data_IF_565751409127
#
_entry.id   IF_565751409127
#
_cell.length_a   1.000
_cell.length_b   1.000
_cell.length_c   1.000
_cell.angle_alpha   90.00
_cell.angle_beta   90.00
_cell.angle_gamma   90.00
#
_symmetry.space_group_name_H-M   'P 1'
#
loop_
_entity.id
_entity.type
_entity.pdbx_description
1 polymer ?
#
# COMPACT_ATOMS: atom_id res chain seq x y z
N UNK A 1 1.19 -25.68 12.87
CA UNK A 1 1.91 -25.20 12.25
C UNK A 1 1.86 -23.41 12.60
N UNK A 2 2.71 -22.98 12.88
CA UNK A 2 3.12 -21.59 12.82
C UNK A 2 3.43 -21.29 11.41
N UNK A 3 2.58 -19.83 11.42
CA UNK A 3 2.78 -19.24 9.92
C UNK A 3 3.60 -18.26 10.23
N UNK A 4 4.73 -18.73 9.46
CA UNK A 4 5.67 -17.97 9.31
C UNK A 4 5.72 -16.60 9.26
N UNK A 5 6.72 -15.74 10.71
CA UNK A 5 5.96 -14.22 10.94
C UNK A 5 7.16 -13.53 9.67
N UNK A 6 6.25 -12.62 9.13
CA UNK A 6 6.58 -11.67 8.00
C UNK A 6 7.34 -10.53 9.05
N UNK A 7 8.24 -10.15 8.58
CA UNK A 7 8.81 -8.61 9.21
C UNK A 7 9.07 -7.37 8.10
N UNK A 8 9.13 -6.85 8.19
CA UNK A 8 9.51 -5.65 7.89
C UNK A 8 10.45 -4.17 8.30
N UNK A 9 10.73 -3.58 7.56
CA UNK A 9 11.55 -2.25 8.31
C UNK A 9 10.37 -0.86 8.06
N UNK A 10 10.53 -0.63 9.23
CA UNK A 10 9.88 0.80 9.34
C UNK A 10 10.84 2.15 8.55
N UNK A 11 10.55 2.67 7.48
CA UNK A 11 11.21 3.33 6.48
C UNK A 11 11.38 5.17 7.19
N UNK A 12 10.67 4.67 8.63
CA UNK A 12 10.98 6.54 9.38
C UNK A 12 12.09 6.19 10.37
N UNK A 13 12.27 5.07 10.93
CA UNK A 13 13.13 5.10 11.85
C UNK A 13 14.15 3.83 11.96
N UNK A 14 14.05 3.02 10.63
CA UNK A 14 14.68 1.48 10.46
C UNK A 14 14.48 0.46 11.58
N UNK A 15 13.81 0.30 11.87
CA UNK A 15 13.45 -0.78 13.10
C UNK A 15 12.77 -1.92 12.42
N UNK A 16 13.04 -3.03 12.75
CA UNK A 16 12.65 -4.12 11.97
C UNK A 16 11.61 -4.69 13.34
N UNK A 17 10.13 -4.43 12.46
CA UNK A 17 8.86 -5.15 13.22
C UNK A 17 7.70 -5.88 12.33
N UNK A 18 7.11 -6.77 12.85
CA UNK A 18 6.56 -7.61 12.60
C UNK A 18 5.39 -7.42 11.88
N UNK A 19 4.98 -7.75 10.91
CA UNK A 19 3.97 -7.40 9.89
C UNK A 19 2.59 -6.80 10.55
N UNK A 20 2.12 -7.60 11.78
CA UNK A 20 1.23 -7.11 12.20
C UNK A 20 0.98 -6.84 13.83
N UNK A 21 2.40 -6.07 14.18
CA UNK A 21 2.69 -5.07 14.76
C UNK A 21 2.86 -3.54 14.23
N UNK A 22 3.18 -4.06 12.77
CA UNK A 22 3.47 -2.65 11.99
C UNK A 22 2.56 -1.27 12.27
N UNK A 23 1.06 -1.25 11.81
CA UNK A 23 0.44 -0.11 11.93
C UNK A 23 0.66 0.37 13.39
N UNK A 24 0.80 -0.07 14.71
CA UNK A 24 0.73 0.17 15.91
C UNK A 24 2.00 1.55 16.00
N UNK A 25 3.09 0.40 15.36
CA UNK A 25 4.37 1.28 15.79
C UNK A 25 4.51 2.33 14.78
N UNK A 26 3.92 2.13 13.53
CA UNK A 26 3.42 3.57 12.13
C UNK A 26 2.91 4.37 13.11
N UNK A 27 2.35 4.35 14.19
CA UNK A 27 1.32 6.02 14.75
C UNK A 27 2.03 6.02 15.71
N UNK A 28 2.80 5.45 16.18
CA UNK A 28 3.60 6.16 17.50
C UNK A 28 4.81 7.10 16.46
N UNK A 29 5.36 6.24 15.51
CA UNK A 29 6.44 6.72 14.60
C UNK A 29 6.44 7.54 13.49
N UNK A 30 5.11 7.50 13.20
CA UNK A 30 4.73 8.70 12.08
C UNK A 30 5.31 10.60 12.53
N UNK A 31 5.66 11.23 11.83
CA UNK A 31 6.32 12.25 12.52
C UNK A 31 5.22 13.12 12.99
N UNK A 32 5.21 13.43 13.70
CA UNK A 32 4.90 14.30 14.95
C UNK A 32 5.68 15.96 14.52
N UNK A 33 6.46 15.96 13.65
CA UNK A 33 7.61 16.56 13.19
C UNK A 33 7.40 18.04 13.35
N UNK A 34 7.44 19.07 14.36
CA UNK A 34 7.73 20.43 14.87
C UNK A 34 6.21 21.31 14.19
N UNK A 35 6.68 22.14 13.30
CA UNK A 35 6.25 23.43 12.80
C UNK A 35 5.18 23.30 11.50
N UNK A 36 5.18 21.82 11.25
CA UNK A 36 4.56 21.22 9.70
C UNK A 36 3.00 20.65 10.05
N UNK A 37 1.82 21.98 9.80
CA UNK A 37 0.31 21.09 9.94
C UNK A 37 0.56 19.72 9.71
N UNK A 38 0.05 19.13 10.61
CA UNK A 38 -0.67 17.74 10.45
C UNK A 38 -1.61 17.54 9.79
N UNK A 39 -2.10 16.42 8.93
CA UNK A 39 -3.32 16.02 8.33
C UNK A 39 -3.73 15.05 8.34
N UNK A 40 -5.04 14.95 8.00
CA UNK A 40 -5.90 13.76 8.29
C UNK A 40 -5.04 12.71 7.03
N UNK A 41 -5.11 11.42 7.04
CA UNK A 41 -4.11 10.57 6.53
C UNK A 41 -5.08 9.13 6.89
N UNK A 42 -4.66 8.37 5.97
CA UNK A 42 -5.13 6.82 5.96
C UNK A 42 -3.77 6.03 6.14
N UNK A 43 -3.31 5.24 6.62
CA UNK A 43 -2.30 3.90 6.63
C UNK A 43 -3.18 3.05 5.81
N UNK A 44 -2.51 2.68 4.62
CA UNK A 44 -2.82 1.30 4.23
C UNK A 44 -1.77 0.44 3.97
N UNK A 45 -1.96 -0.53 3.60
CA UNK A 45 -1.53 -1.53 3.10
C UNK A 45 -2.04 -2.33 1.95
N UNK A 46 -0.65 -2.63 1.49
CA UNK A 46 -0.34 -3.21 -0.21
C UNK A 46 -0.26 -4.46 -0.10
N UNK A 47 -0.62 -5.88 -0.36
CA UNK A 47 0.41 -7.30 -0.16
C UNK A 47 -0.09 -7.46 -1.46
N UNK A 48 0.88 -9.02 -1.70
CA UNK A 48 0.56 -9.62 -2.56
C UNK A 48 -0.68 -10.94 -2.16
N UNK A 49 -1.63 -11.13 -2.60
CA UNK A 49 -2.51 -12.42 -1.85
C UNK A 49 -1.83 -13.74 -1.79
N UNK A 50 -1.43 -13.81 -3.02
CA UNK A 50 -0.56 -15.24 -3.06
C UNK A 50 0.80 -15.62 -2.51
N UNK A 51 1.38 -14.22 -1.77
CA UNK A 51 2.31 -14.46 -1.15
C UNK A 51 2.69 -12.66 -0.54
N UNK A 52 1.60 -13.38 0.76
CA UNK A 52 1.08 -12.19 1.85
C UNK A 52 3.05 -11.77 3.06
N UNK A 53 4.07 -12.40 2.49
CA UNK A 53 5.59 -11.79 2.79
C UNK A 53 5.34 -10.79 2.29
N UNK A 54 5.42 -10.55 0.90
CA UNK A 54 5.09 -9.32 0.02
C UNK A 54 4.27 -8.24 0.54
N UNK A 55 4.73 -7.23 1.28
CA UNK A 55 3.33 -5.90 1.74
C UNK A 55 4.43 -4.39 1.95
N UNK A 56 3.51 -3.56 1.75
CA UNK A 56 4.13 -2.48 1.85
C UNK A 56 2.98 -1.77 2.58
N UNK A 57 3.15 -0.76 3.61
CA UNK A 57 2.64 0.31 4.02
C UNK A 57 3.04 1.62 3.67
N UNK A 58 1.76 2.33 3.48
CA UNK A 58 1.67 3.76 3.07
C UNK A 58 0.88 4.90 3.84
N UNK A 59 1.68 6.06 4.22
CA UNK A 59 0.58 6.80 4.62
C UNK A 59 -0.21 7.59 3.39
N UNK A 60 -1.20 7.63 3.63
CA UNK A 60 -1.79 8.38 1.98
C UNK A 60 -3.19 9.83 2.86
N UNK A 61 -3.05 10.95 1.98
CA UNK A 61 -3.53 11.61 2.36
C UNK A 61 -5.36 11.35 1.49
N UNK A 62 -6.60 11.90 2.58
CA UNK A 62 -7.63 11.09 2.12
C UNK A 62 -7.68 12.10 1.08
N UNK A 63 -7.10 13.15 0.45
CA UNK A 63 -7.40 13.32 -1.17
C UNK A 63 -6.62 12.53 -1.95
N UNK A 64 -5.90 11.81 -1.70
CA UNK A 64 -4.71 10.74 -2.60
C UNK A 64 -5.59 10.13 -3.73
N UNK A 65 -5.79 10.07 -4.75
CA UNK A 65 -6.21 9.02 -6.06
C UNK A 65 -5.77 7.75 -6.48
N UNK A 66 -6.26 7.29 -6.72
CA UNK A 66 -5.89 5.93 -7.11
C UNK A 66 -4.78 5.71 -8.52
N UNK A 67 -4.78 7.19 -9.23
CA UNK A 67 -3.37 7.03 -9.92
C UNK A 67 -2.36 6.91 -9.67
N UNK A 68 -2.53 8.48 -8.63
CA UNK A 68 -0.92 8.71 -7.67
C UNK A 68 -0.45 7.04 -7.07
N UNK A 69 -1.68 6.21 -6.45
CA UNK A 69 -1.31 4.72 -6.00
C UNK A 69 -0.85 3.80 -7.13
N UNK A 70 -1.22 3.92 -8.06
CA UNK A 70 -0.72 3.06 -9.30
C UNK A 70 0.83 3.38 -9.85
N UNK A 71 0.75 4.81 -9.66
CA UNK A 71 2.26 5.83 -9.73
C UNK A 71 3.68 4.64 -8.87
N UNK A 72 3.15 4.93 -7.86
CA UNK A 72 3.69 4.43 -6.94
C UNK A 72 3.61 2.58 -6.66
N UNK A 73 2.97 2.24 -7.04
CA UNK A 73 3.04 0.59 -6.88
C UNK A 73 3.95 0.12 -8.34
N UNK A 74 3.44 1.10 -9.15
CA UNK A 74 4.82 0.74 -10.49
C UNK A 74 6.21 1.12 -10.19
N UNK A 75 6.85 2.04 -9.79
CA UNK A 75 7.35 2.24 -9.34
C UNK A 75 8.58 1.27 -8.61
N UNK A 76 7.28 0.69 -7.71
CA UNK A 76 8.16 0.54 -6.11
C UNK A 76 8.02 -1.00 -6.36
N UNK A 77 7.37 -1.91 -7.24
CA UNK A 77 6.90 -3.39 -7.25
C UNK A 77 6.69 -3.64 -8.77
N UNK A 78 6.57 -3.07 -9.28
CA UNK A 78 5.91 -3.79 -10.79
C UNK A 78 6.82 -3.27 -11.96
N UNK A 79 7.55 -2.13 -11.94
CA UNK A 79 8.22 -1.99 -12.78
C UNK A 79 8.70 -2.21 -14.32
N UNK A 80 8.39 -1.43 -15.12
CA UNK A 80 8.85 -1.47 -16.56
C UNK A 80 7.58 -1.76 -17.49
N UNK A 81 7.64 -1.46 -18.86
CA UNK A 81 6.85 -1.49 -19.89
C UNK A 81 5.52 -0.90 -20.06
N UNK A 82 4.88 -0.33 -18.95
CA UNK A 82 3.54 0.73 -19.43
C UNK A 82 2.92 -0.10 -19.57
N UNK A 83 2.45 -1.65 -19.01
CA UNK A 83 1.31 -2.25 -18.56
C UNK A 83 -0.14 -1.58 -18.07
N UNK A 84 -1.48 -1.98 -18.84
CA UNK A 84 -2.42 -1.71 -18.34
C UNK A 84 -2.48 -2.21 -16.85
N UNK A 85 -3.59 -1.43 -16.42
CA UNK A 85 -3.76 -1.62 -14.79
C UNK A 85 -4.77 -1.41 -14.29
N UNK A 86 -5.84 -1.83 -13.12
CA UNK A 86 -7.37 -2.22 -12.79
C UNK A 86 -7.21 -1.94 -11.28
N UNK A 87 -7.86 -1.20 -11.14
CA UNK A 87 -8.69 -1.04 -9.88
C UNK A 87 -9.95 -1.43 -9.31
N UNK A 88 -10.81 -2.38 -8.77
CA UNK A 88 -11.80 -2.90 -8.42
C UNK A 88 -11.97 -2.84 -6.93
N UNK A 89 -13.49 -3.24 -6.68
CA UNK A 89 -14.07 -3.47 -5.27
C UNK A 89 -15.24 -4.40 -5.70
N UNK A 90 -15.33 -5.29 -4.77
CA UNK A 90 -16.20 -6.16 -4.61
C UNK A 90 -16.29 -7.23 -5.42
N UNK A 91 -17.10 -7.40 -6.15
CA UNK A 91 -17.74 -8.40 -7.00
C UNK A 91 -17.07 -7.48 -9.03
N UNK A 92 -15.93 -7.34 -8.67
CA UNK A 92 -15.23 -7.11 -9.93
C UNK A 92 -15.59 -5.95 -10.16
N UNK A 93 -16.00 -4.47 -9.36
CA UNK A 93 -16.59 -3.73 -10.08
C UNK A 93 -15.61 -2.39 -10.15
N UNK A 94 -15.24 -2.18 -11.60
CA UNK A 94 -14.07 -1.08 -12.02
C UNK A 94 -14.41 0.07 -11.04
N UNK A 95 -13.08 0.65 -10.58
CA UNK A 95 -13.44 1.95 -10.12
C UNK A 95 -12.32 2.48 -10.99
N UNK A 96 -12.70 3.91 -10.99
CA UNK A 96 -11.87 4.77 -12.14
C UNK A 96 -10.37 5.39 -11.46
N UNK A 97 -9.49 5.76 -12.26
CA UNK A 97 -7.97 6.28 -11.45
C UNK A 97 -8.41 7.43 -10.86
N UNK A 98 -9.06 8.06 -11.33
CA UNK A 98 -9.81 9.65 -10.36
C UNK A 98 -10.21 9.55 -9.14
N UNK A 99 -10.85 8.33 -9.09
CA UNK A 99 -11.64 8.07 -7.71
C UNK A 99 -10.37 8.25 -6.42
N UNK A 100 -10.88 8.28 -5.05
CA UNK A 100 -10.06 8.85 -4.07
C UNK A 100 -9.90 7.27 -3.55
N UNK A 101 -8.27 7.82 -2.73
CA UNK A 101 -8.22 6.19 -2.12
C UNK A 101 -9.35 5.85 -1.19
N UNK A 102 -9.73 6.79 -0.52
CA UNK A 102 -10.83 6.88 0.88
C UNK A 102 -11.98 6.33 -0.11
N UNK A 103 -12.57 6.44 -0.76
CA UNK A 103 -13.41 6.27 -1.43
C UNK A 103 -13.12 5.29 -2.24
N UNK A 104 -12.61 4.96 -2.62
CA UNK A 104 -12.40 2.89 -3.27
C UNK A 104 -12.61 2.03 -1.56
N UNK A 105 -11.81 2.41 -0.95
CA UNK A 105 -11.90 1.48 0.44
C UNK A 105 -13.61 1.71 1.10
N UNK A 106 -13.85 2.49 0.99
CA UNK A 106 -15.30 2.65 1.38
C UNK A 106 -16.31 1.56 0.52
N UNK A 107 -15.77 1.36 -0.78
CA UNK A 107 -16.61 0.90 -2.01
C UNK A 107 -16.58 -0.64 -1.71
N UNK A 108 -15.17 -0.67 -1.41
CA UNK A 108 -14.72 -2.24 -1.26
C UNK A 108 -14.86 -2.83 0.15
N UNK A 109 -15.62 -2.08 1.12
CA UNK A 109 -15.97 -2.49 2.91
C UNK A 109 -13.75 -2.38 3.25
N UNK A 110 -13.34 -1.43 3.10
CA UNK A 110 -12.22 -1.49 3.67
C UNK A 110 -10.90 -1.79 2.80
N UNK A 111 -11.82 -2.24 1.91
CA UNK A 111 -9.75 -3.22 0.86
C UNK A 111 -10.65 -2.94 -0.50
N UNK A 112 -9.63 -2.96 -1.93
CA UNK A 112 -10.01 -3.11 -3.20
C UNK A 112 -9.01 -3.60 -3.75
N UNK A 113 -9.08 -4.18 -4.47
CA UNK A 113 -7.90 -5.42 -5.44
C UNK A 113 -7.11 -4.47 -6.67
N UNK A 114 -6.09 -4.35 -7.37
CA UNK A 114 -5.54 -3.95 -7.96
C UNK A 114 -4.66 -5.18 -8.92
N UNK A 115 -5.21 -5.35 -10.02
CA UNK A 115 -4.56 -5.93 -11.31
C UNK A 115 -3.60 -5.09 -12.25
N UNK A 116 -2.43 -5.24 -12.19
CA UNK A 116 -1.36 -4.96 -13.04
C UNK A 116 -0.70 -5.99 -14.32
N UNK A 117 -0.89 -5.99 -15.62
CA UNK A 117 -0.59 -6.62 -16.74
C UNK A 117 -1.49 -7.72 -17.00
N UNK A 118 -2.77 -7.50 -17.67
CA UNK A 118 -3.91 -8.81 -17.75
C UNK A 118 -3.13 -10.13 -18.51
N UNK A 119 -1.94 -9.83 -19.31
CA UNK A 119 -1.50 -10.61 -20.00
C UNK A 119 -0.65 -11.92 -18.58
N UNK A 120 0.23 -11.28 -18.25
CA UNK A 120 0.74 -12.10 -16.92
C UNK A 120 0.62 -11.13 -15.47
N UNK A 121 -0.93 -11.59 -15.38
CA UNK A 121 -1.18 -10.84 -14.19
C UNK A 121 -0.78 -11.05 -12.50
N UNK A 122 -0.43 -9.56 -11.71
CA UNK A 122 0.06 -9.86 -10.86
C UNK A 122 -1.05 -8.83 -10.02
N UNK A 123 -1.59 -9.42 -9.22
CA UNK A 123 -3.19 -9.21 -8.29
C UNK A 123 -2.14 -8.83 -6.98
N UNK A 124 -2.91 -7.60 -6.51
CA UNK A 124 -2.52 -6.87 -5.27
C UNK A 124 -4.06 -6.76 -4.09
N UNK A 125 -3.86 -6.55 -3.49
CA UNK A 125 -4.64 -6.35 -2.63
C UNK A 125 -4.09 -4.78 -1.77
N UNK A 126 -5.24 -4.23 -1.70
CA UNK A 126 -4.99 -3.16 -0.41
C UNK A 126 -6.28 -2.93 0.56
N UNK A 127 -5.75 -2.70 1.42
CA UNK A 127 -6.79 -2.83 2.66
C UNK A 127 -5.94 -1.58 3.73
N UNK A 128 -7.41 -1.23 4.50
CA UNK A 128 -7.37 -0.09 5.61
C UNK A 128 -6.53 -0.62 6.73
N UNK A 129 -5.40 0.11 6.96
CA UNK A 129 -4.81 0.19 8.31
C UNK A 129 -6.05 0.92 9.59
N UNK A 130 -6.68 1.65 9.17
CA UNK A 130 -7.01 3.21 9.52
C UNK A 130 -6.73 4.11 9.32
N UNK A 131 -7.53 5.55 10.35
CA UNK A 131 -6.78 6.65 10.29
C UNK A 131 -5.77 6.95 10.88
N UNK A 132 -4.95 8.06 10.53
CA UNK A 132 -3.70 8.48 11.16
C UNK A 132 -3.39 10.48 10.96
N UNK A 133 -2.85 11.05 12.01
CA UNK A 133 -2.66 12.27 11.41
C UNK A 133 -0.94 12.21 11.63
N UNK A 134 -0.39 12.63 10.03
CA UNK A 134 1.03 12.99 10.18
C UNK A 134 1.27 14.13 9.07
N UNK A 135 2.23 14.73 9.34
CA UNK A 135 2.64 15.98 8.24
C UNK A 135 3.14 15.04 7.22
N UNK A 136 2.48 15.22 6.02
CA UNK A 136 2.84 14.53 4.55
C UNK A 136 2.44 15.53 3.86
N UNK A 137 4.21 16.18 3.20
CA UNK A 137 4.18 16.85 2.32
C UNK A 137 3.80 16.33 0.86
N UNK A 138 3.83 14.80 0.60
CA UNK A 138 3.39 14.25 -0.35
C UNK A 138 1.86 13.38 -0.67
N UNK A 139 1.53 13.25 -1.30
CA UNK A 139 -0.27 12.65 -1.14
C UNK A 139 0.05 11.60 -0.78
N UNK A 140 1.10 10.76 -1.40
CA UNK A 140 1.09 9.16 -0.70
C UNK A 140 2.72 9.08 -0.46
N UNK A 141 2.83 8.45 1.06
CA UNK A 141 4.40 8.18 1.61
C UNK A 141 4.48 6.63 2.04
N UNK A 142 5.76 5.78 1.31
CA UNK A 142 5.80 4.34 2.06
C UNK A 142 6.59 4.90 2.71
N UNK A 143 6.02 3.97 3.80
CA UNK A 143 6.41 4.47 5.48
C UNK A 143 6.75 2.90 6.06
N UNK A 144 6.65 1.86 5.58
CA UNK A 144 7.15 0.73 6.05
C UNK A 144 6.98 -0.55 4.47
N UNK A 145 7.88 -1.64 4.66
CA UNK A 145 7.82 -2.29 3.91
C UNK A 145 8.62 -4.41 4.05
N UNK A 146 8.05 -4.96 4.31
CA UNK A 146 8.45 -6.30 4.38
C UNK A 146 10.03 -6.48 4.01
N UNK A 147 11.14 -7.15 4.62
CA UNK A 147 12.44 -7.16 4.56
C UNK A 147 13.10 -7.77 3.24
N UNK A 148 12.36 -8.68 2.85
CA UNK A 148 12.73 -9.62 1.68
C UNK A 148 13.48 -8.79 0.92
N UNK A 149 15.01 -8.83 0.55
CA UNK A 149 15.82 -8.31 -0.89
C UNK A 149 14.82 -8.11 -2.39
N UNK A 150 13.83 -9.60 -2.50
CA UNK A 150 13.59 -9.84 -3.50
C UNK A 150 12.35 -8.51 -3.36
N UNK A 151 12.55 -7.30 -3.77
CA UNK A 151 11.63 -6.46 -3.64
C UNK A 151 10.59 -5.95 -4.44
N UNK A 152 10.40 -7.26 -5.42
CA UNK A 152 9.20 -6.82 -6.96
C UNK A 152 8.60 -8.04 -6.60
N UNK A 153 7.76 -7.95 -6.68
CA UNK A 153 6.66 -9.12 -7.12
C UNK A 153 6.69 -9.12 -8.54
N UNK A 154 7.64 -10.24 -9.53
CA UNK A 154 7.62 -10.35 -10.40
C UNK A 154 6.05 -10.82 -11.16
N UNK A 155 5.98 -10.00 -11.86
CA UNK A 155 5.15 -11.26 -13.24
C UNK A 155 5.52 -12.73 -13.16
N UNK A 156 4.27 -13.47 -12.77
CA UNK A 156 4.45 -15.01 -13.61
C UNK A 156 5.07 -15.10 -14.85
N UNK A 157 6.55 -15.21 -14.86
CA UNK A 157 6.05 -15.78 -16.68
C UNK A 157 6.39 -17.03 -16.64
N UNK A 158 5.00 -17.14 -17.64
CA UNK A 158 4.80 -18.64 -18.10
C UNK A 158 5.94 -18.84 -19.47
#
# INVERSE_FOLDING_TARGET
>A
MARPSSFGNCELCGTRIGKSSMALHLRKCLPREGDVATVEALLIRVQAPGAPMFWMDCAVRIDANLKQLDTLLRRRWLECCGHLSEFSAGKRRRIGMSVSIEKALALGGNRFDYEYDFGSTTALVVSALGPVEVALAKSIRLVARNESKAARVRPRTF
#
